data_IF_875728538346
#
_entry.id   IF_875728538346
#
_cell.length_a   1.000
_cell.length_b   1.000
_cell.length_c   1.000
_cell.angle_alpha   90.00
_cell.angle_beta   90.00
_cell.angle_gamma   90.00
#
_symmetry.space_group_name_H-M   'P 1'
#
loop_
_entity.id
_entity.type
_entity.pdbx_description
1 polymer ?
#
# COMPACT_ATOMS: atom_id res chain seq x y z
N UNK A 1 -18.56 8.80 -68.13
CA UNK A 1 -16.79 8.89 -67.62
C UNK A 1 -16.50 10.37 -66.88
N UNK A 2 -15.95 10.10 -65.50
CA UNK A 2 -15.54 8.79 -64.56
C UNK A 2 -14.44 9.78 -63.52
N UNK A 3 -14.75 9.00 -62.38
CA UNK A 3 -13.50 9.31 -61.21
C UNK A 3 -13.61 10.40 -60.42
N UNK A 4 -14.16 10.43 -59.42
CA UNK A 4 -13.42 9.33 -58.33
C UNK A 4 -12.54 9.79 -57.24
N UNK A 5 -12.20 10.15 -56.25
CA UNK A 5 -11.20 10.72 -55.01
C UNK A 5 -12.07 10.66 -53.93
N UNK A 6 -12.25 9.64 -53.25
CA UNK A 6 -13.07 9.57 -52.08
C UNK A 6 -11.91 9.72 -50.66
N UNK A 7 -12.58 10.69 -50.02
CA UNK A 7 -12.09 10.91 -48.56
C UNK A 7 -12.66 9.62 -48.11
N UNK A 8 -11.10 9.24 -47.76
CA UNK A 8 -11.31 7.48 -46.68
C UNK A 8 -11.69 8.41 -45.43
N UNK A 9 -12.58 7.51 -44.72
CA UNK A 9 -12.91 7.71 -43.74
C UNK A 9 -12.17 6.88 -42.90
N UNK A 10 -11.27 7.02 -41.93
CA UNK A 10 -10.71 6.07 -41.40
C UNK A 10 -11.20 5.52 -40.35
N UNK A 11 -11.09 4.53 -40.53
CA UNK A 11 -12.12 2.99 -39.34
C UNK A 11 -11.42 3.19 -38.24
N UNK A 12 -12.49 3.04 -37.02
CA UNK A 12 -12.55 2.84 -35.83
C UNK A 12 -11.12 3.46 -35.18
N UNK A 13 -11.31 4.65 -34.50
CA UNK A 13 -10.62 4.64 -33.12
C UNK A 13 -11.87 4.02 -32.38
N UNK A 14 -11.30 2.54 -32.03
CA UNK A 14 -11.76 1.57 -30.93
C UNK A 14 -11.43 2.46 -29.78
N UNK A 15 -12.27 2.77 -29.10
CA UNK A 15 -11.92 3.58 -27.62
C UNK A 15 -11.83 2.36 -26.73
N UNK A 16 -10.54 2.43 -26.63
CA UNK A 16 -9.94 1.45 -25.68
C UNK A 16 -10.19 2.33 -24.29
N UNK A 17 -11.32 1.78 -23.44
CA UNK A 17 -11.91 1.98 -22.31
C UNK A 17 -10.61 1.98 -21.69
N UNK A 18 -9.74 3.18 -20.97
CA UNK A 18 -8.84 2.94 -20.15
C UNK A 18 -8.63 2.05 -18.93
N UNK A 19 -8.37 0.97 -18.48
CA UNK A 19 -8.51 0.08 -18.10
C UNK A 19 -8.48 0.59 -16.38
N UNK A 20 -9.64 0.22 -15.50
CA UNK A 20 -9.41 1.23 -13.89
C UNK A 20 -8.16 1.12 -13.56
N UNK A 21 -7.41 2.12 -12.81
CA UNK A 21 -6.62 2.06 -11.70
C UNK A 21 -6.49 2.85 -10.59
N UNK A 22 -5.59 2.66 -9.73
CA UNK A 22 -6.03 3.41 -8.09
C UNK A 22 -6.76 2.25 -7.20
N UNK A 23 -7.03 3.12 -6.02
CA UNK A 23 -7.10 2.02 -4.90
C UNK A 23 -8.52 2.47 -4.69
N UNK A 24 -9.37 1.64 -4.33
CA UNK A 24 -8.65 0.07 -3.55
C UNK A 24 -8.29 -0.66 -5.83
N UNK A 25 -7.39 -1.22 -5.43
CA UNK A 25 -7.01 -1.99 -6.78
C UNK A 25 -7.41 -3.40 -6.48
N UNK A 26 -8.02 -3.66 -7.68
CA UNK A 26 -8.90 -4.92 -7.57
C UNK A 26 -8.78 -5.99 -8.59
N UNK A 27 -9.08 -7.28 -8.83
CA UNK A 27 -8.89 -8.06 -9.92
C UNK A 27 -9.61 -6.97 -11.28
N UNK A 28 -9.04 -7.56 -12.43
CA UNK A 28 -9.47 -6.55 -13.46
C UNK A 28 -9.31 -5.43 -14.02
N UNK A 29 -8.49 -4.89 -12.89
CA UNK A 29 -7.47 -3.16 -12.99
C UNK A 29 -6.29 -3.55 -13.75
N UNK A 30 -6.03 -2.67 -14.17
CA UNK A 30 -4.53 -2.68 -14.93
C UNK A 30 -3.52 -2.83 -14.06
N UNK A 31 -2.21 -3.34 -14.75
CA UNK A 31 -1.14 -3.97 -13.72
C UNK A 31 -0.25 -2.21 -12.74
N UNK A 32 -0.59 -1.85 -12.03
CA UNK A 32 0.45 -1.18 -11.04
C UNK A 32 1.28 -1.13 -9.94
N UNK A 33 2.32 -0.78 -10.03
CA UNK A 33 3.46 -0.72 -9.43
C UNK A 33 3.08 -1.11 -7.54
N UNK A 34 2.10 -0.32 -7.69
CA UNK A 34 1.56 -0.47 -6.11
C UNK A 34 0.93 -1.56 -5.82
N UNK A 35 0.62 -2.34 -6.73
CA UNK A 35 0.39 -3.82 -6.43
C UNK A 35 1.50 -4.75 -6.39
N UNK A 36 2.43 -4.29 -7.24
CA UNK A 36 3.49 -5.34 -7.28
C UNK A 36 4.78 -5.26 -5.91
N UNK A 37 4.62 -4.17 -5.78
CA UNK A 37 5.17 -3.88 -4.20
C UNK A 37 4.82 -4.46 -2.97
N UNK A 38 2.83 -4.76 -2.89
CA UNK A 38 2.20 -5.69 -1.88
C UNK A 38 2.34 -7.00 -2.52
N UNK A 39 2.70 -7.30 -3.26
CA UNK A 39 2.98 -8.78 -4.27
C UNK A 39 4.64 -9.23 -3.70
N UNK A 40 5.31 -8.22 -4.22
CA UNK A 40 6.38 -8.71 -3.57
C UNK A 40 6.71 -8.36 -1.53
N UNK A 41 6.17 -7.94 -0.83
CA UNK A 41 5.60 -7.57 0.42
C UNK A 41 4.63 -8.93 0.81
N UNK A 42 4.06 -9.48 0.12
CA UNK A 42 3.65 -10.96 0.53
C UNK A 42 4.54 -11.74 0.33
N UNK A 43 5.19 -11.62 -0.46
CA UNK A 43 6.57 -13.06 -1.00
C UNK A 43 7.51 -13.40 -0.25
N UNK A 44 7.75 -11.56 0.40
CA UNK A 44 8.68 -11.46 1.73
C UNK A 44 8.45 -11.94 3.15
N UNK A 45 7.05 -12.44 3.29
CA UNK A 45 6.52 -13.36 4.58
C UNK A 45 7.50 -14.04 4.64
N UNK A 46 7.47 -14.71 5.92
CA UNK A 46 8.50 -16.16 6.41
C UNK A 46 8.34 -16.97 5.55
N UNK A 47 8.77 -17.81 5.16
CA UNK A 47 8.57 -18.70 4.76
C UNK A 47 7.08 -19.82 5.23
N UNK A 48 7.48 -19.92 6.62
CA UNK A 48 6.28 -20.71 7.18
C UNK A 48 5.00 -19.64 7.46
N UNK A 49 4.68 -18.70 6.77
CA UNK A 49 3.69 -17.90 7.26
C UNK A 49 2.24 -18.32 5.56
N UNK A 50 1.28 -19.00 6.15
CA UNK A 50 0.58 -19.25 5.63
C UNK A 50 -0.72 -18.32 4.27
N UNK A 51 -0.48 -16.88 4.62
CA UNK A 51 -0.28 -15.92 4.03
C UNK A 51 0.31 -15.83 2.59
N UNK A 52 1.39 -16.07 3.06
CA UNK A 52 3.01 -15.67 1.65
C UNK A 52 2.32 -16.05 0.61
N UNK A 53 1.86 -15.27 -0.59
CA UNK A 53 2.13 -15.35 -1.85
C UNK A 53 2.87 -16.42 -2.45
N UNK A 54 2.57 -17.94 -3.08
CA UNK A 54 3.89 -18.11 -3.75
C UNK A 54 2.83 -18.90 -5.00
N UNK A 55 3.83 -19.72 -6.04
CA UNK A 55 3.52 -19.63 -7.03
C UNK A 55 3.31 -18.75 -8.22
N UNK A 56 3.01 -18.99 -9.37
CA UNK A 56 2.95 -17.72 -10.24
C UNK A 56 1.38 -16.88 -10.16
N UNK A 57 2.19 -15.50 -10.17
CA UNK A 57 1.54 -14.68 -10.29
C UNK A 57 1.78 -13.52 -11.36
N UNK A 58 1.40 -12.71 -11.72
CA UNK A 58 1.09 -11.42 -12.65
C UNK A 58 2.08 -10.13 -11.53
N UNK A 59 3.08 -9.28 -11.91
CA UNK A 59 3.83 -8.62 -11.74
C UNK A 59 2.38 -7.24 -12.11
N UNK A 60 1.72 -6.23 -10.63
CA UNK A 60 1.17 -5.69 -10.96
C UNK A 60 -0.53 -5.41 -10.92
N UNK A 61 -0.47 -7.17 -11.01
CA UNK A 61 -1.53 -7.15 -10.95
C UNK A 61 -2.56 -8.26 -10.06
N UNK A 62 -3.41 -8.33 -9.63
CA UNK A 62 -4.44 -8.86 -8.97
C UNK A 62 -5.69 -9.91 -9.01
N UNK A 63 -4.13 -10.75 -9.64
CA UNK A 63 -5.03 -12.43 -9.96
C UNK A 63 -5.26 -13.13 -8.81
N UNK A 64 -6.06 -14.21 -9.29
CA UNK A 64 -6.11 -15.28 -8.12
C UNK A 64 -5.30 -15.18 -7.00
N UNK A 65 -4.21 -16.19 -7.55
CA UNK A 65 -2.73 -16.26 -6.02
C UNK A 65 -2.63 -14.72 -5.25
N UNK A 66 -2.78 -13.53 -5.82
CA UNK A 66 -2.36 -12.44 -4.96
C UNK A 66 -3.80 -11.98 -4.60
N UNK A 67 -5.18 -12.39 -5.05
CA UNK A 67 -6.63 -11.94 -4.16
C UNK A 67 -6.33 -13.13 -2.83
N UNK A 68 -6.35 -14.03 -3.15
CA UNK A 68 -5.87 -15.20 -2.04
C UNK A 68 -4.80 -14.78 -0.58
N UNK A 69 -4.37 -14.37 -1.14
CA UNK A 69 -2.53 -14.01 -0.08
C UNK A 69 -3.81 -12.70 0.62
N UNK A 70 -3.89 -11.90 0.03
CA UNK A 70 -4.48 -10.62 0.25
C UNK A 70 -5.25 -10.98 1.36
N UNK A 71 -6.31 -11.59 0.60
CA UNK A 71 -7.47 -12.21 1.75
C UNK A 71 -7.29 -13.10 3.11
N UNK A 72 -6.32 -13.75 3.13
CA UNK A 72 -5.59 -14.45 3.84
C UNK A 72 -4.88 -13.56 4.73
N UNK A 73 -4.42 -11.98 4.21
CA UNK A 73 -3.25 -11.51 5.29
C UNK A 73 -4.35 -10.39 5.70
N UNK A 74 -5.36 -9.73 5.36
CA UNK A 74 -6.02 -8.93 5.62
C UNK A 74 -6.84 -9.74 6.94
N UNK A 75 -7.31 -10.73 6.68
CA UNK A 75 -8.00 -11.54 8.16
C UNK A 75 -7.43 -12.23 9.00
N UNK A 76 -6.04 -12.60 8.91
CA UNK A 76 -4.74 -12.65 10.00
C UNK A 76 -4.19 -10.97 10.31
N UNK A 77 -4.41 -10.33 9.94
CA UNK A 77 -3.95 -8.72 10.66
C UNK A 77 -5.37 -8.51 11.50
N UNK A 78 -5.98 -8.36 11.32
CA UNK A 78 -7.65 -8.21 11.65
C UNK A 78 -8.26 -9.43 12.98
N UNK A 79 -7.80 -10.86 12.97
CA UNK A 79 -8.25 -11.95 13.83
C UNK A 79 -6.69 -11.44 15.02
N UNK A 80 -5.67 -11.53 15.08
CA UNK A 80 -4.99 -11.28 15.71
C UNK A 80 -5.04 -9.79 16.51
N UNK A 81 -5.34 -8.94 15.98
CA UNK A 81 -5.96 -7.48 16.41
C UNK A 81 -7.12 -8.08 17.60
N UNK A 82 -7.91 -8.25 17.17
CA UNK A 82 -9.54 -8.97 17.54
C UNK A 82 -8.84 -10.46 18.76
N UNK A 83 -8.50 -11.05 18.79
CA UNK A 83 -7.73 -12.00 19.64
C UNK A 83 -7.02 -11.95 20.95
N UNK A 84 -5.60 -10.30 19.93
CA UNK A 84 -4.67 -10.44 20.98
C UNK A 84 -4.08 -8.92 21.64
N UNK A 85 -5.11 -8.26 20.93
CA UNK A 85 -5.25 -6.64 21.06
C UNK A 85 -3.38 -6.38 20.56
N UNK A 86 -2.86 -7.21 19.68
CA UNK A 86 -1.77 -6.81 19.22
C UNK A 86 -1.49 -5.59 18.08
N UNK A 87 -2.95 -5.32 17.70
CA UNK A 87 -3.19 -4.56 16.43
C UNK A 87 -4.32 -3.76 17.05
N UNK A 88 -4.46 -2.77 15.91
CA UNK A 88 -6.10 -2.15 15.83
C UNK A 88 -7.33 -2.81 15.16
N UNK A 89 -7.04 -4.14 14.41
CA UNK A 89 -8.01 -4.79 13.73
C UNK A 89 -8.82 -3.86 12.98
N UNK A 90 -8.91 -2.81 12.07
CA UNK A 90 -9.40 -1.79 11.46
C UNK A 90 -9.29 -2.49 9.69
N UNK A 91 -8.19 -2.92 8.76
CA UNK A 91 -8.34 -2.83 7.35
C UNK A 91 -10.31 -2.88 7.12
N UNK A 92 -10.57 -3.46 7.51
CA UNK A 92 -12.25 -3.98 7.00
C UNK A 92 -13.10 -2.83 7.33
N UNK A 93 -12.34 -1.69 8.09
CA UNK A 93 -13.42 -0.49 8.24
C UNK A 93 -13.48 0.29 6.67
N UNK A 94 -12.16 0.05 5.93
CA UNK A 94 -11.97 0.62 4.72
C UNK A 94 -12.14 0.03 3.71
N UNK A 95 -10.77 -1.13 3.48
CA UNK A 95 -10.72 -2.09 2.02
C UNK A 95 -11.93 -3.75 2.77
N UNK A 96 -12.33 -3.07 1.09
CA UNK A 96 -13.70 -4.53 0.74
C UNK A 96 -12.66 -5.82 1.06
N UNK A 97 -12.70 -6.93 1.47
CA UNK A 97 -12.20 -8.37 1.43
C UNK A 97 -11.32 -8.53 0.06
N UNK A 98 -10.03 -8.95 0.04
CA UNK A 98 -9.45 -9.18 -1.35
C UNK A 98 -9.00 -7.58 -1.98
N UNK A 99 -9.47 -6.56 -2.01
CA UNK A 99 -8.95 -5.66 -2.42
C UNK A 99 -7.45 -4.70 -1.98
N UNK A 100 -6.32 -4.10 -2.79
CA UNK A 100 -5.70 -3.61 -2.27
C UNK A 100 -6.13 -2.12 -2.16
N UNK A 101 -6.62 -1.91 -0.61
CA UNK A 101 -7.31 -0.10 -0.25
C UNK A 101 -6.06 0.60 0.37
N UNK A 102 -5.77 1.41 1.09
CA UNK A 102 -5.18 2.38 2.00
C UNK A 102 -5.07 1.47 3.24
N UNK A 103 -6.17 1.42 4.09
CA UNK A 103 -5.63 0.15 5.19
C UNK A 103 -4.58 -0.72 4.84
N UNK A 104 -4.72 -1.71 3.68
CA UNK A 104 -3.64 -2.95 3.93
C UNK A 104 -2.76 -1.90 3.08
N UNK A 105 -2.79 -1.34 2.46
CA UNK A 105 -1.20 -0.99 1.98
C UNK A 105 -0.23 -0.60 3.44
N UNK A 106 -1.02 0.47 4.23
CA UNK A 106 -0.42 1.42 5.65
C UNK A 106 -0.16 -0.29 6.22
N UNK A 107 -0.85 -0.99 6.10
CA UNK A 107 -0.91 -2.65 6.88
C UNK A 107 0.70 -3.34 6.62
N UNK A 108 0.60 -3.48 5.19
CA UNK A 108 2.00 -4.03 4.31
C UNK A 108 3.22 -3.36 4.54
N UNK A 109 3.23 -2.01 4.37
CA UNK A 109 4.45 -1.29 4.76
C UNK A 109 4.73 -1.11 6.20
N UNK A 110 4.09 -1.03 7.33
CA UNK A 110 3.98 -1.06 8.49
C UNK A 110 4.68 -2.65 9.10
N UNK A 111 4.30 -3.50 8.44
CA UNK A 111 4.25 -5.16 8.81
C UNK A 111 5.97 -5.63 9.24
N UNK A 112 6.29 -5.94 10.50
CA UNK A 112 7.44 -6.29 11.02
C UNK A 112 8.71 -4.81 10.89
N UNK A 113 7.97 -3.54 11.26
CA UNK A 113 8.59 -2.66 11.74
C UNK A 113 8.66 -2.81 13.19
N UNK A 114 10.27 -2.34 13.68
CA UNK A 114 10.86 -2.66 14.89
C UNK A 114 10.80 -0.74 14.99
N UNK A 115 9.77 -0.25 15.36
CA UNK A 115 9.64 1.35 15.92
C UNK A 115 11.10 1.49 16.63
N UNK A 116 12.05 0.74 17.08
CA UNK A 116 12.95 1.27 17.95
C UNK A 116 13.94 1.76 16.97
N UNK A 117 13.92 1.00 16.03
CA UNK A 117 14.75 1.41 14.77
C UNK A 117 14.19 2.85 13.80
N UNK A 118 13.34 3.50 14.30
CA UNK A 118 12.86 4.59 13.25
C UNK A 118 12.23 5.89 14.09
N UNK A 119 13.32 6.37 14.85
CA UNK A 119 13.47 7.28 16.13
C UNK A 119 14.25 8.25 15.27
N UNK A 120 14.46 9.73 15.83
CA UNK A 120 14.91 10.90 14.89
C UNK A 120 16.39 10.91 14.60
N UNK A 121 16.57 11.10 13.61
CA UNK A 121 18.19 10.88 13.01
C UNK A 121 18.61 9.14 12.37
N UNK A 122 17.53 8.59 12.42
CA UNK A 122 17.48 7.51 11.84
C UNK A 122 17.68 7.41 9.77
N UNK A 123 18.50 6.62 9.86
CA UNK A 123 18.25 6.49 8.18
C UNK A 123 18.97 5.06 7.48
N UNK A 124 17.33 4.53 7.71
CA UNK A 124 17.56 2.95 7.06
C UNK A 124 16.08 2.88 6.26
N UNK A 125 16.24 1.10 5.94
CA UNK A 125 14.83 1.17 5.16
C UNK A 125 13.55 1.39 5.79
N UNK A 126 13.57 0.88 6.68
CA UNK A 126 12.09 1.14 8.20
C UNK A 126 11.71 2.58 8.24
N UNK A 127 12.31 3.35 7.69
CA UNK A 127 12.04 4.78 7.91
C UNK A 127 11.36 4.65 6.58
N UNK A 128 12.12 4.79 5.68
CA UNK A 128 11.20 4.99 4.57
C UNK A 128 9.69 3.59 4.09
N UNK A 129 9.63 2.88 4.81
CA UNK A 129 8.45 1.49 5.39
C UNK A 129 7.45 2.61 6.35
N UNK A 130 7.65 3.12 7.07
CA UNK A 130 6.62 3.81 8.08
C UNK A 130 6.36 5.41 7.56
N UNK A 131 7.60 6.04 6.52
CA UNK A 131 7.00 6.61 5.71
C UNK A 131 5.87 6.62 4.56
N UNK A 132 5.95 5.65 4.22
CA UNK A 132 5.11 5.23 2.94
C UNK A 132 3.52 4.83 3.74
N UNK A 133 3.89 4.14 4.73
CA UNK A 133 2.54 3.70 5.51
C UNK A 133 2.23 5.20 5.57
N UNK A 134 2.95 5.98 6.67
CA UNK A 134 1.88 7.01 6.66
C UNK A 134 1.10 7.99 5.61
N UNK A 135 1.98 7.77 4.37
CA UNK A 135 0.94 8.64 3.21
C UNK A 135 -0.19 7.85 2.79
N UNK A 136 -0.23 6.38 3.17
CA UNK A 136 -1.82 5.88 3.00
C UNK A 136 -2.39 6.11 3.86
N UNK A 137 -1.83 6.25 5.09
CA UNK A 137 -2.68 6.80 6.59
C UNK A 137 -3.20 7.58 6.35
N UNK A 138 -2.43 8.50 6.20
CA UNK A 138 -3.20 10.26 6.73
C UNK A 138 -4.32 10.95 5.45
N UNK A 139 -4.26 10.48 4.14
CA UNK A 139 -4.86 10.79 2.95
C UNK A 139 -6.15 10.96 3.02
N UNK A 140 -7.57 11.71 3.14
CA UNK A 140 -8.53 11.85 3.53
C UNK A 140 -9.50 10.85 2.07
N UNK A 141 -8.54 11.66 0.97
CA UNK A 141 -8.98 11.76 -0.45
C UNK A 141 -7.25 11.35 -1.09
N UNK A 142 -7.31 10.60 -2.25
CA UNK A 142 -6.23 10.55 -3.27
C UNK A 142 -6.59 10.84 -4.82
N UNK A 143 -5.35 12.27 -4.40
CA UNK A 143 -5.15 12.81 -5.77
C UNK A 143 -4.48 11.97 -6.72
N UNK A 144 -4.36 12.41 -8.30
CA UNK A 144 -3.13 11.64 -8.81
C UNK A 144 -1.68 11.98 -9.19
N UNK A 145 -1.61 13.21 -7.94
CA UNK A 145 -0.06 13.55 -7.55
C UNK A 145 -0.13 12.21 -6.39
N UNK A 146 -0.48 12.28 -5.65
CA UNK A 146 -0.62 11.53 -4.80
C UNK A 146 -0.06 10.11 -4.97
N UNK A 147 -0.86 9.74 -6.09
CA UNK A 147 -0.16 8.63 -6.73
C UNK A 147 0.32 8.34 -7.29
N UNK A 148 1.23 9.08 -7.84
CA UNK A 148 2.48 9.62 -8.04
C UNK A 148 3.93 9.31 -7.09
N UNK A 149 3.46 10.09 -6.34
CA UNK A 149 4.43 9.56 -5.01
C UNK A 149 4.36 8.28 -4.22
N UNK A 150 3.33 7.88 -4.00
CA UNK A 150 3.37 6.82 -3.31
C UNK A 150 3.32 5.61 -4.72
N UNK A 151 3.59 5.63 -5.72
CA UNK A 151 4.11 4.50 -6.98
C UNK A 151 5.60 4.66 -6.68
N UNK A 152 6.05 5.85 -6.43
CA UNK A 152 7.56 5.98 -6.49
C UNK A 152 8.07 5.23 -5.36
N UNK A 153 7.09 5.41 -3.81
CA UNK A 153 7.72 4.37 -3.03
C UNK A 153 7.77 3.22 -3.06
N UNK A 154 6.89 2.85 -4.32
CA UNK A 154 6.01 1.30 -3.89
C UNK A 154 7.43 1.10 -4.70
N UNK A 155 7.78 1.25 -6.12
CA UNK A 155 9.14 1.18 -6.96
C UNK A 155 10.18 1.16 -6.18
N UNK A 156 10.82 1.84 -4.98
CA UNK A 156 11.52 1.41 -3.78
C UNK A 156 10.85 0.03 -3.12
N UNK A 157 10.15 0.12 -2.65
CA UNK A 157 9.66 -1.39 -1.60
C UNK A 157 9.88 -2.54 -2.54
N UNK A 158 8.95 -2.70 -4.01
CA UNK A 158 9.68 -3.67 -4.87
C UNK A 158 10.61 -4.01 -4.96
N UNK A 159 11.34 -2.89 -5.24
CA UNK A 159 13.12 -3.40 -5.41
C UNK A 159 13.56 -3.74 -4.41
N UNK A 160 13.47 -2.86 -2.95
CA UNK A 160 13.63 -4.11 -2.06
C UNK A 160 13.88 -5.12 -1.54
N UNK A 161 12.41 -5.54 -1.80
CA UNK A 161 11.78 -6.88 -1.20
C UNK A 161 12.21 -8.14 -2.78
N UNK A 162 12.65 -7.33 -3.85
CA UNK A 162 13.09 -8.11 -4.96
C UNK A 162 14.41 -8.57 -4.61
N UNK A 163 14.83 -7.93 -4.32
CA UNK A 163 16.56 -7.93 -3.76
C UNK A 163 16.66 -9.18 -2.61
N UNK A 164 15.88 -8.78 -1.60
CA UNK A 164 16.11 -9.75 -0.38
C UNK A 164 16.67 -8.65 0.77
N UNK A 165 16.19 -7.33 0.40
CA UNK A 165 16.77 -6.42 1.37
C UNK A 165 17.89 -5.99 1.20
N UNK A 166 18.51 -5.95 0.05
CA UNK A 166 19.61 -4.98 -0.35
C UNK A 166 19.93 -3.90 -1.14
N UNK A 167 18.53 -3.49 -1.55
CA UNK A 167 18.53 -2.75 -2.57
C UNK A 167 17.73 -1.88 -1.71
N UNK A 168 18.19 -0.58 -0.67
CA UNK A 168 17.37 0.14 -0.09
C UNK A 168 18.08 2.03 -0.19
N UNK A 169 17.18 2.75 -0.53
CA UNK A 169 17.14 3.82 -0.86
C UNK A 169 16.82 4.29 0.72
N UNK A 170 17.09 4.39 1.76
CA UNK A 170 16.79 5.32 2.67
C UNK A 170 16.61 6.66 3.04
N UNK A 171 15.33 6.97 3.07
CA UNK A 171 14.48 7.96 3.26
C UNK A 171 15.30 8.52 4.49
N UNK A 172 15.27 9.48 4.86
CA UNK A 172 15.94 10.38 6.17
C UNK A 172 14.87 10.77 6.91
N UNK A 173 14.93 10.13 8.43
CA UNK A 173 13.97 10.60 9.65
C UNK A 173 14.08 12.35 10.04
N UNK A 174 13.41 13.08 9.15
CA UNK A 174 13.45 14.65 9.41
C UNK A 174 12.47 15.46 10.47
N UNK A 175 12.43 17.07 10.59
CA UNK A 175 11.33 17.25 11.39
C UNK A 175 10.11 17.41 10.65
N UNK A 176 9.67 17.09 8.60
CA UNK A 176 8.93 17.28 8.34
C UNK A 176 8.03 15.85 8.60
N UNK A 177 8.88 14.99 8.60
CA UNK A 177 8.47 13.58 9.49
C UNK A 177 8.03 13.72 10.65
N UNK A 178 8.49 13.89 11.57
CA UNK A 178 7.67 14.27 12.96
C UNK A 178 6.69 15.05 13.10
N UNK A 179 6.34 16.20 12.15
CA UNK A 179 5.06 16.64 12.43
C UNK A 179 3.88 15.77 11.65
N UNK A 180 4.25 15.21 10.47
CA UNK A 180 3.45 14.35 9.38
C UNK A 180 3.06 13.47 10.71
N UNK A 181 4.03 12.43 11.11
CA UNK A 181 4.13 11.27 12.48
C UNK A 181 2.80 11.93 13.80
N UNK A 182 2.93 13.28 14.07
CA UNK A 182 2.14 13.67 15.32
C UNK A 182 0.63 14.08 14.44
N UNK A 183 0.51 13.82 13.40
CA UNK A 183 -1.09 14.41 12.67
C UNK A 183 -1.90 13.12 12.64
N UNK A 184 -0.81 12.05 12.25
CA UNK A 184 -1.41 10.92 11.99
C UNK A 184 -1.96 10.41 13.76
N UNK A 185 -0.94 10.66 14.60
CA UNK A 185 -1.42 9.91 15.87
C UNK A 185 -2.41 10.40 15.93
N UNK A 186 -2.80 12.44 15.67
CA UNK A 186 -4.45 12.70 16.52
C UNK A 186 -5.18 12.30 15.52
N UNK A 187 -5.13 11.52 14.44
CA UNK A 187 -6.02 11.53 13.37
C UNK A 187 -6.86 10.12 14.14
N UNK A 188 -5.41 8.96 14.45
CA UNK A 188 -5.88 7.98 15.20
C UNK A 188 -6.43 7.51 16.52
N UNK A 189 -6.39 8.67 16.92
CA UNK A 189 -6.71 8.77 18.12
C UNK A 189 -5.67 8.15 19.08
N UNK A 190 -4.45 8.13 19.08
CA UNK A 190 -3.07 8.18 20.14
C UNK A 190 -2.50 9.13 20.10
N UNK A 191 -1.62 9.25 21.15
CA UNK A 191 -0.89 9.92 21.67
C UNK A 191 0.19 10.91 20.68
N UNK A 192 -0.23 11.71 20.07
CA UNK A 192 0.57 12.83 19.42
C UNK A 192 2.12 13.43 19.80
N UNK A 193 2.82 12.79 19.98
CA UNK A 193 4.25 13.03 20.16
C UNK A 193 5.43 12.99 19.36
N UNK A 194 4.76 12.99 17.97
CA UNK A 194 5.59 12.75 16.89
C UNK A 194 6.69 12.24 16.71
N UNK A 195 6.83 11.20 17.52
CA UNK A 195 7.83 10.22 17.63
C UNK A 195 6.64 8.55 17.20
N UNK A 196 7.70 7.65 16.79
CA UNK A 196 7.32 6.47 15.72
C UNK A 196 7.40 5.69 17.21
N UNK A 197 6.50 4.87 18.44
CA UNK A 197 6.08 4.21 19.13
C UNK A 197 5.32 3.09 18.97
N UNK A 198 5.53 1.71 19.74
CA UNK A 198 4.62 1.06 19.39
C UNK A 198 3.33 1.17 19.26
N UNK A 199 2.84 2.30 19.92
CA UNK A 199 1.38 2.14 19.66
C UNK A 199 1.51 2.87 18.39
N UNK A 200 2.00 3.68 17.55
CA UNK A 200 2.37 4.08 16.26
C UNK A 200 2.28 2.92 15.69
N UNK A 201 3.06 2.45 15.60
CA UNK A 201 3.26 1.01 14.66
C UNK A 201 2.32 -0.03 14.77
N UNK A 202 1.83 -0.31 15.70
CA UNK A 202 0.39 -1.10 16.13
C UNK A 202 -0.80 -0.69 15.35
N UNK A 203 -0.95 0.65 14.94
CA UNK A 203 -2.47 1.59 14.64
C UNK A 203 -2.01 1.00 13.33
N UNK A 204 -0.88 1.61 12.76
CA UNK A 204 -0.57 1.42 11.29
C UNK A 204 -0.67 -0.09 10.89
N UNK A 205 -0.18 -1.48 11.48
CA UNK A 205 -0.17 -2.86 11.24
C UNK A 205 -1.76 -3.04 11.49
N UNK A 206 -2.73 -2.51 11.99
CA UNK A 206 -4.07 -2.95 12.38
C UNK A 206 -4.49 -2.12 11.08
N UNK A 207 -4.03 -1.41 10.15
CA UNK A 207 -4.91 -0.59 9.32
C UNK A 207 -5.71 0.62 9.44
N UNK A 208 -5.36 1.64 10.82
CA UNK A 208 -6.19 2.49 11.13
C UNK A 208 -5.43 3.92 10.25
N UNK A 209 -6.75 4.54 9.88
CA UNK A 209 -6.43 5.62 8.83
C UNK A 209 -7.09 6.62 9.28
N UNK A 210 -6.55 7.67 8.78
CA UNK A 210 -7.55 8.91 8.94
C UNK A 210 -8.67 8.68 7.97
N UNK A 211 -9.95 9.25 8.90
CA UNK A 211 -11.46 8.93 7.50
C UNK A 211 -11.47 8.05 7.46
N UNK A 212 -11.32 6.58 7.94
CA UNK A 212 -11.48 5.24 7.78
C UNK A 212 -12.85 4.76 6.73
N UNK A 213 -13.49 5.60 6.99
CA UNK A 213 -14.68 4.94 6.17
C UNK A 213 -14.81 5.85 4.76
N UNK A 214 -14.09 6.12 4.27
CA UNK A 214 -13.55 6.67 3.11
C UNK A 214 -12.38 5.64 2.27
N UNK A 215 -13.05 4.97 1.04
CA UNK A 215 -12.16 4.18 0.71
C UNK A 215 -11.27 4.34 -0.31
N UNK A 216 -11.11 5.99 -0.76
CA UNK A 216 -10.15 6.12 -1.42
C UNK A 216 -10.69 6.51 -3.29
N UNK A 217 -10.31 7.43 -3.58
CA UNK A 217 -10.72 7.97 -4.78
C UNK A 217 -12.49 8.18 -5.13
#
# INVERSE_FOLDING_TARGET
SGGGAGTAKSPGAVDTVAKKSGPPWKSGYQADVVVEFAQRRLVALGSKNSCRLAGNWTPGVIDANTRTSLVCYQKAVVRDGQNTGHNTAQIFRTDPEGTLGRATLTSLWAQSVDWKQVQPGAKNFQVTQVLAAFWWASQAGISDDDLVRDRAYAQQGAAYWKSGGSDAAAAPYDNSMKDKIKQYQAAVGISATGVVDSATVRAMVGGSLNKPGVAGR
#
